data_IF_893261870474
#
_entry.id   IF_893261870474
#
_cell.length_a   1.000
_cell.length_b   1.000
_cell.length_c   1.000
_cell.angle_alpha   90.00
_cell.angle_beta   90.00
_cell.angle_gamma   90.00
#
_symmetry.space_group_name_H-M   'P 1'
#
loop_
_entity.id
_entity.type
_entity.pdbx_description
1 polymer ?
#
# COMPACT_ATOMS: atom_id res chain seq x y z
N UNK A 1 16.81 -2.78 1.35
CA UNK A 1 16.17 -1.54 1.45
C UNK A 1 16.05 -1.87 3.16
N UNK A 2 16.64 -0.32 3.60
CA UNK A 2 16.22 -0.14 5.14
C UNK A 2 14.67 0.23 4.71
N UNK A 3 14.12 -0.55 4.68
CA UNK A 3 12.33 -0.44 5.25
C UNK A 3 12.20 -0.29 6.79
N UNK A 4 12.65 0.78 7.34
CA UNK A 4 13.27 1.41 8.98
C UNK A 4 12.19 0.70 9.59
N UNK A 5 11.00 -0.07 9.62
CA UNK A 5 10.13 -0.53 9.78
C UNK A 5 9.57 -1.48 9.48
N UNK A 6 9.62 -2.89 9.92
CA UNK A 6 10.11 -4.19 9.05
C UNK A 6 8.30 -4.45 8.66
N UNK A 7 6.82 -3.88 9.28
CA UNK A 7 6.07 -3.97 9.38
C UNK A 7 5.34 -2.45 9.03
N UNK A 8 6.11 -1.38 8.71
CA UNK A 8 5.27 0.39 8.54
C UNK A 8 4.81 0.11 7.03
N UNK A 9 3.77 0.62 6.61
CA UNK A 9 3.32 1.07 5.18
C UNK A 9 4.53 2.39 5.10
N UNK A 10 5.18 2.01 3.90
CA UNK A 10 5.86 3.37 3.41
C UNK A 10 5.02 3.82 2.18
N UNK A 11 4.61 5.51 2.82
CA UNK A 11 4.05 6.33 2.26
C UNK A 11 4.71 7.39 0.80
N UNK A 12 4.43 7.53 -0.04
CA UNK A 12 4.90 8.48 -1.10
C UNK A 12 3.95 9.33 -1.49
N UNK A 13 4.16 10.25 -0.69
CA UNK A 13 3.45 12.07 -1.72
C UNK A 13 4.32 12.18 -2.76
N UNK A 14 3.36 12.38 -3.74
CA UNK A 14 3.55 12.43 -4.93
C UNK A 14 3.23 13.81 -5.40
N UNK A 15 4.05 14.53 -5.98
CA UNK A 15 4.38 15.67 -6.16
C UNK A 15 4.19 15.72 -7.73
N UNK A 16 4.87 14.77 -8.37
CA UNK A 16 5.00 14.51 -10.01
C UNK A 16 4.98 16.02 -10.69
N UNK A 17 4.26 16.49 -11.15
CA UNK A 17 4.51 17.46 -12.03
C UNK A 17 3.74 19.06 -11.41
N UNK A 18 2.92 18.97 -10.11
CA UNK A 18 2.67 19.96 -9.62
C UNK A 18 3.46 21.20 -8.74
N UNK A 19 4.72 21.07 -9.46
CA UNK A 19 5.09 22.33 -9.29
C UNK A 19 5.12 23.28 -10.28
N UNK A 20 4.81 22.65 -11.54
CA UNK A 20 4.27 24.44 -12.21
C UNK A 20 5.69 24.92 -12.82
N UNK A 21 6.31 23.99 -12.85
CA UNK A 21 7.95 24.35 -13.26
C UNK A 21 8.53 25.71 -12.71
N UNK A 22 7.74 25.72 -11.55
CA UNK A 22 8.72 26.96 -10.41
C UNK A 22 9.81 26.21 -9.13
N UNK A 23 10.47 26.53 -9.18
CA UNK A 23 11.44 26.06 -8.28
C UNK A 23 10.87 26.36 -6.63
N UNK A 24 10.26 27.05 -6.70
CA UNK A 24 9.80 27.54 -4.91
C UNK A 24 9.17 26.47 -4.60
N UNK A 25 8.10 26.30 -5.56
CA UNK A 25 6.87 25.31 -5.62
C UNK A 25 7.20 24.06 -5.28
N UNK A 26 8.35 23.70 -6.23
CA UNK A 26 8.94 22.20 -5.42
C UNK A 26 9.33 22.06 -4.41
N UNK A 27 9.88 23.13 -3.49
CA UNK A 27 10.57 23.03 -2.34
C UNK A 27 9.51 23.08 -1.29
N UNK A 28 8.66 24.07 -1.60
CA UNK A 28 7.63 23.69 -0.45
C UNK A 28 6.98 22.52 -0.53
N UNK A 29 6.26 21.95 -2.00
CA UNK A 29 5.96 20.44 -2.14
C UNK A 29 6.83 19.60 -0.79
N UNK A 30 8.12 19.51 -0.84
CA UNK A 30 8.77 18.86 -0.39
C UNK A 30 8.66 18.75 1.63
N UNK A 31 8.26 20.36 1.61
CA UNK A 31 8.44 20.82 2.92
C UNK A 31 6.72 19.80 3.82
N UNK A 32 5.89 20.04 2.85
CA UNK A 32 4.18 19.54 2.84
C UNK A 32 4.80 18.51 3.07
N UNK A 33 5.11 17.21 2.00
CA UNK A 33 5.29 16.27 2.29
C UNK A 33 5.73 15.31 3.78
N UNK A 34 7.31 15.77 4.13
CA UNK A 34 7.70 16.06 5.50
C UNK A 34 6.76 16.22 6.48
N UNK A 35 6.32 17.27 6.64
CA UNK A 35 5.29 18.09 7.65
C UNK A 35 4.32 16.98 8.06
N UNK A 36 3.96 16.50 6.51
CA UNK A 36 2.52 15.53 6.59
C UNK A 36 3.21 14.28 7.03
N UNK A 37 4.30 13.89 7.75
CA UNK A 37 4.85 12.27 8.02
C UNK A 37 4.94 11.71 6.82
N UNK A 38 4.61 11.98 5.52
CA UNK A 38 5.30 10.70 4.72
C UNK A 38 6.69 10.03 4.42
N UNK A 39 7.32 9.03 3.87
CA UNK A 39 8.24 8.39 4.29
C UNK A 39 8.88 9.33 2.83
N UNK A 40 8.34 9.26 1.72
CA UNK A 40 9.16 9.73 0.74
C UNK A 40 8.58 10.85 0.14
N UNK A 41 8.97 11.88 -0.58
CA UNK A 41 8.43 12.90 -1.63
C UNK A 41 8.80 12.34 -3.01
N UNK A 42 8.18 12.18 -3.99
CA UNK A 42 8.39 11.90 -5.13
C UNK A 42 8.18 12.93 -6.45
N UNK A 43 9.14 13.16 -7.42
CA UNK A 43 9.08 13.66 -8.65
C UNK A 43 8.82 12.70 -10.04
N UNK A 44 8.69 13.82 -11.27
CA UNK A 44 9.03 12.61 -12.67
C UNK A 44 10.12 13.48 -13.04
N UNK A 45 10.78 12.62 -13.58
CA UNK A 45 12.02 12.88 -14.23
C UNK A 45 12.01 12.48 -15.94
N UNK A 46 12.13 14.06 -16.87
CA UNK A 46 11.45 12.96 -18.32
C UNK A 46 12.39 14.20 -19.13
N UNK A 47 13.07 13.65 -20.83
CA UNK A 47 12.68 14.65 -21.59
C UNK A 47 11.27 14.76 -22.13
N UNK A 48 10.52 15.62 -22.40
CA UNK A 48 9.19 15.85 -23.07
C UNK A 48 9.30 15.35 -24.44
N UNK A 49 10.44 15.56 -25.42
CA UNK A 49 10.58 15.48 -26.46
C UNK A 49 11.13 13.55 -27.07
N UNK A 50 11.16 12.98 -25.92
CA UNK A 50 11.66 11.56 -25.84
C UNK A 50 10.35 11.13 -26.04
N UNK A 51 9.52 11.45 -24.25
CA UNK A 51 8.29 10.82 -24.05
C UNK A 51 7.42 10.93 -24.85
N UNK A 52 6.81 12.49 -25.40
CA UNK A 52 5.70 12.79 -26.51
C UNK A 52 6.56 13.35 -27.80
N UNK A 53 5.98 12.27 -29.03
CA UNK A 53 6.33 12.99 -30.11
C UNK A 53 4.94 14.07 -30.79
N UNK A 54 5.39 14.96 -31.44
CA UNK A 54 4.50 16.37 -31.81
C UNK A 54 2.87 16.05 -31.76
N UNK A 55 2.53 14.80 -32.43
CA UNK A 55 1.36 14.07 -32.36
C UNK A 55 0.36 13.35 -31.91
N UNK A 56 1.42 13.77 -30.40
CA UNK A 56 0.90 12.61 -29.09
C UNK A 56 -0.43 13.06 -28.54
N UNK A 57 -1.57 12.41 -28.55
CA UNK A 57 -2.79 12.77 -27.97
C UNK A 57 -3.05 13.28 -26.73
N UNK A 58 -3.35 14.13 -25.89
CA UNK A 58 -3.30 13.97 -23.99
C UNK A 58 -4.59 13.33 -24.19
N UNK A 59 -4.35 12.67 -22.78
CA UNK A 59 -5.55 11.90 -21.89
C UNK A 59 -6.71 12.29 -21.83
N UNK A 60 -7.76 12.43 -21.87
CA UNK A 60 -9.15 12.84 -21.96
C UNK A 60 -9.04 14.03 -20.54
N UNK A 61 -8.76 13.54 -19.61
CA UNK A 61 -8.40 14.52 -17.81
C UNK A 61 -7.63 15.57 -18.27
N UNK A 62 -6.59 15.18 -19.08
CA UNK A 62 -5.15 16.14 -19.76
C UNK A 62 -6.43 17.34 -20.48
N UNK A 63 -7.36 17.30 -21.16
CA UNK A 63 -7.63 17.89 -21.88
C UNK A 63 -8.65 18.69 -21.10
N UNK A 64 -9.12 18.14 -20.38
CA UNK A 64 -10.14 18.85 -19.20
C UNK A 64 -9.69 20.12 -18.62
N UNK A 65 -8.26 19.52 -17.95
CA UNK A 65 -7.61 19.53 -16.64
C UNK A 65 -6.72 21.25 -17.42
N UNK A 66 -6.42 21.09 -18.55
CA UNK A 66 -5.41 22.40 -19.45
C UNK A 66 -5.53 22.58 -20.79
N UNK A 67 -5.25 23.34 -21.03
CA UNK A 67 -5.73 24.14 -22.68
C UNK A 67 -5.82 22.98 -23.67
N UNK A 68 -6.81 22.66 -24.03
CA UNK A 68 -7.31 21.83 -24.54
C UNK A 68 -6.63 22.13 -26.26
N UNK A 69 -6.16 23.00 -27.05
CA UNK A 69 -5.58 23.32 -27.89
C UNK A 69 -3.77 23.45 -27.96
N UNK A 70 -3.62 23.29 -27.04
CA UNK A 70 -2.04 22.90 -26.25
C UNK A 70 -2.08 21.35 -26.65
N UNK A 71 -0.62 21.12 -26.96
CA UNK A 71 -0.41 19.55 -27.60
C UNK A 71 0.45 19.18 -26.21
N UNK A 72 0.14 17.75 -26.16
CA UNK A 72 1.12 17.11 -24.86
C UNK A 72 2.59 17.04 -24.64
N UNK A 73 2.96 17.85 -25.83
CA UNK A 73 4.27 17.88 -25.96
C UNK A 73 4.84 19.49 -25.39
N UNK A 74 3.95 20.08 -25.57
CA UNK A 74 4.18 21.42 -25.42
C UNK A 74 3.90 22.22 -23.49
N UNK A 75 2.53 20.84 -22.91
CA UNK A 75 2.66 20.78 -21.92
C UNK A 75 3.45 20.28 -21.38
N UNK A 76 4.13 18.84 -21.16
CA UNK A 76 4.68 18.68 -21.16
C UNK A 76 6.71 19.39 -20.47
N UNK A 77 7.07 19.75 -21.96
CA UNK A 77 7.83 20.96 -21.93
C UNK A 77 8.09 21.61 -20.66
N UNK A 78 6.90 22.92 -20.04
CA UNK A 78 6.98 23.40 -18.73
C UNK A 78 6.50 23.15 -17.96
N UNK A 79 6.44 21.32 -17.67
CA UNK A 79 6.51 20.71 -16.64
C UNK A 79 8.36 19.60 -16.28
N UNK A 80 8.73 20.05 -17.28
CA UNK A 80 10.26 18.96 -17.36
C UNK A 80 10.72 19.57 -15.64
N UNK A 81 10.77 18.89 -14.90
CA UNK A 81 11.69 19.52 -13.78
C UNK A 81 13.51 19.46 -13.76
N UNK A 82 13.84 20.74 -14.18
CA UNK A 82 15.37 20.82 -14.45
C UNK A 82 16.56 20.01 -13.66
N UNK A 83 17.44 19.34 -14.55
CA UNK A 83 18.42 18.52 -13.79
C UNK A 83 19.08 19.01 -12.51
N UNK A 84 19.41 20.27 -12.72
CA UNK A 84 20.11 21.05 -11.94
C UNK A 84 19.12 21.22 -10.59
N UNK A 85 17.85 21.21 -9.83
CA UNK A 85 17.23 21.03 -8.61
C UNK A 85 17.29 19.53 -8.32
N UNK A 86 17.57 18.71 -8.74
CA UNK A 86 17.16 17.24 -8.13
C UNK A 86 17.92 17.11 -7.34
N UNK A 87 19.50 17.29 -7.35
CA UNK A 87 20.68 17.68 -6.22
C UNK A 87 20.12 18.29 -4.78
N UNK A 88 19.53 19.18 -5.00
CA UNK A 88 19.34 20.65 -3.83
C UNK A 88 17.99 20.29 -3.45
N UNK A 89 16.89 19.70 -4.27
CA UNK A 89 15.66 19.06 -3.45
C UNK A 89 15.74 17.88 -2.79
N UNK A 90 16.83 16.86 -2.92
CA UNK A 90 17.59 15.25 -2.68
C UNK A 90 17.94 16.07 -0.79
N UNK A 91 18.66 16.71 -1.22
CA UNK A 91 19.35 17.66 0.22
C UNK A 91 18.25 18.37 1.26
N UNK A 92 17.64 18.90 0.74
CA UNK A 92 16.52 19.83 1.09
C UNK A 92 15.56 18.22 1.94
N UNK A 93 14.93 17.20 0.77
CA UNK A 93 14.06 16.23 1.29
C UNK A 93 14.82 15.15 2.54
N UNK A 94 16.10 15.10 2.76
CA UNK A 94 17.03 14.40 3.27
C UNK A 94 17.25 15.33 4.88
N UNK A 95 17.37 16.88 4.93
CA UNK A 95 17.10 17.82 5.43
C UNK A 95 16.05 17.72 6.70
N UNK A 96 14.84 17.81 5.57
CA UNK A 96 13.57 17.73 6.39
C UNK A 96 12.80 15.86 7.37
N UNK A 97 14.02 14.95 6.85
CA UNK A 97 13.97 13.92 7.55
C UNK A 97 12.74 12.40 6.67
N UNK A 98 12.75 13.17 5.42
CA UNK A 98 12.44 12.14 3.85
C UNK A 98 13.08 12.14 3.26
N UNK A 99 12.82 10.45 2.30
CA UNK A 99 14.03 10.43 0.92
C UNK A 99 12.98 10.95 -0.39
N UNK A 100 13.99 11.63 -0.58
CA UNK A 100 13.77 12.22 -2.13
C UNK A 100 13.47 11.22 -2.98
N UNK A 101 12.30 10.59 -3.93
CA UNK A 101 12.33 9.85 -5.15
C UNK A 101 12.22 10.72 -6.36
N UNK A 102 12.60 9.72 -7.24
CA UNK A 102 11.68 10.23 -8.95
C UNK A 102 11.73 9.17 -9.83
N UNK A 103 10.72 9.23 -10.93
CA UNK A 103 10.72 8.00 -11.70
C UNK A 103 11.09 8.71 -13.26
N UNK A 104 11.51 7.97 -13.54
CA UNK A 104 11.92 8.47 -14.85
C UNK A 104 11.02 8.03 -15.70
N UNK A 105 11.28 8.31 -17.03
CA UNK A 105 10.92 8.21 -18.57
C UNK A 105 11.44 8.13 -19.56
N UNK A 106 12.19 7.59 -19.57
CA UNK A 106 13.48 7.78 -20.59
C UNK A 106 14.84 6.95 -20.17
N UNK A 107 15.65 6.76 -20.94
CA UNK A 107 17.02 5.85 -20.44
C UNK A 107 17.96 6.91 -20.04
N UNK A 108 17.89 8.46 -20.74
CA UNK A 108 18.80 9.59 -20.30
C UNK A 108 18.77 10.15 -18.77
N UNK A 109 17.21 9.96 -18.82
CA UNK A 109 16.49 10.16 -16.98
C UNK A 109 16.92 9.66 -16.24
N UNK A 110 16.38 8.33 -16.63
CA UNK A 110 17.14 6.83 -15.60
C UNK A 110 18.87 6.85 -15.33
N UNK A 111 19.57 7.25 -16.40
CA UNK A 111 21.10 7.52 -16.25
C UNK A 111 21.42 8.41 -15.30
N UNK A 112 21.08 9.34 -15.71
CA UNK A 112 21.10 10.89 -14.79
C UNK A 112 20.56 10.23 -13.45
N UNK A 113 19.47 9.80 -12.50
CA UNK A 113 18.91 9.49 -11.67
C UNK A 113 19.64 8.33 -10.97
N UNK A 114 20.61 7.79 -11.53
CA UNK A 114 21.36 6.80 -11.38
C UNK A 114 22.95 7.91 -10.32
N UNK A 115 23.22 8.64 -11.27
CA UNK A 115 24.07 9.53 -10.28
C UNK A 115 23.34 10.18 -9.22
N UNK A 116 22.58 9.91 -8.55
CA UNK A 116 21.82 10.57 -7.25
C UNK A 116 21.82 9.35 -6.18
N UNK A 117 21.48 9.55 -5.08
CA UNK A 117 21.11 8.44 -4.09
C UNK A 117 19.78 7.86 -3.75
N UNK A 118 19.19 7.70 -4.78
CA UNK A 118 17.92 7.31 -4.71
C UNK A 118 17.42 5.79 -4.44
N UNK A 119 17.46 5.44 -3.59
CA UNK A 119 17.40 3.98 -2.71
C UNK A 119 16.28 3.00 -3.59
N UNK A 120 15.73 3.07 -4.73
CA UNK A 120 14.52 2.11 -5.02
C UNK A 120 13.98 3.19 -6.47
N UNK A 121 13.80 2.68 -7.26
CA UNK A 121 13.50 3.07 -8.69
C UNK A 121 11.97 2.80 -8.81
N UNK A 122 10.84 3.86 -9.18
CA UNK A 122 9.25 4.37 -9.01
C UNK A 122 9.34 3.22 -10.97
N UNK A 123 8.66 2.26 -11.32
CA UNK A 123 8.15 2.51 -13.01
C UNK A 123 6.89 2.54 -12.60
N UNK A 124 6.37 4.08 -13.31
CA UNK A 124 5.06 4.30 -13.79
C UNK A 124 4.40 3.26 -15.02
N UNK A 125 2.96 3.41 -14.54
CA UNK A 125 1.93 2.52 -15.31
C UNK A 125 2.22 2.43 -17.17
N UNK A 126 2.68 3.30 -17.38
CA UNK A 126 2.89 3.25 -18.42
C UNK A 126 3.76 2.85 -19.20
N UNK A 127 5.19 2.72 -18.72
CA UNK A 127 6.24 1.84 -19.08
C UNK A 127 6.55 0.61 -18.70
N UNK A 128 5.33 0.17 -17.82
CA UNK A 128 5.64 -1.34 -17.58
C UNK A 128 5.68 -2.38 -18.74
N UNK A 129 5.34 -1.90 -20.19
CA UNK A 129 5.58 -2.90 -21.27
C UNK A 129 6.69 -2.37 -22.20
N UNK A 130 7.30 -1.21 -21.56
CA UNK A 130 8.46 -0.33 -22.05
C UNK A 130 9.60 -2.03 -21.96
N UNK A 131 9.37 -2.45 -22.62
CA UNK A 131 11.05 -3.90 -22.13
C UNK A 131 11.94 -3.15 -22.48
N UNK A 132 12.57 -2.67 -23.16
CA UNK A 132 13.87 -2.34 -23.19
C UNK A 132 14.41 -1.14 -21.90
N UNK A 133 13.35 -0.32 -21.35
CA UNK A 133 13.31 1.00 -20.49
C UNK A 133 13.25 0.10 -19.16
N UNK A 134 12.45 -0.90 -18.82
CA UNK A 134 12.10 -1.92 -18.16
C UNK A 134 13.49 -2.53 -17.69
N UNK A 135 13.90 -3.15 -18.47
CA UNK A 135 15.40 -4.10 -18.18
C UNK A 135 16.66 -3.07 -17.77
N UNK A 136 16.46 -1.96 -18.64
CA UNK A 136 17.65 -0.73 -17.81
C UNK A 136 17.54 -0.31 -16.53
N UNK A 137 15.98 -0.41 -15.89
CA UNK A 137 15.55 -0.07 -14.39
C UNK A 137 16.01 -1.35 -13.41
N UNK A 138 15.87 -2.70 -13.68
CA UNK A 138 16.39 -3.79 -13.19
C UNK A 138 18.30 -3.46 -13.81
N UNK A 139 18.39 -3.32 -14.39
CA UNK A 139 19.82 -3.46 -14.87
C UNK A 139 20.70 -2.41 -13.45
N UNK A 140 20.08 -1.62 -13.67
CA UNK A 140 20.44 -0.45 -12.14
C UNK A 140 20.88 -2.01 -10.62
N UNK A 141 19.93 -2.60 -10.56
CA UNK A 141 20.25 -3.63 -9.17
C UNK A 141 19.57 -2.91 -8.31
N UNK A 142 18.87 -1.94 -8.18
CA UNK A 142 18.16 -1.37 -7.38
C UNK A 142 16.89 -1.99 -7.26
N UNK A 143 16.22 -1.99 -6.03
CA UNK A 143 15.19 -2.32 -5.93
C UNK A 143 13.68 -1.54 -6.91
N UNK A 144 12.67 -2.34 -7.18
CA UNK A 144 12.05 -1.95 -8.01
C UNK A 144 10.57 -1.60 -7.42
N UNK A 145 9.68 -0.82 -7.43
CA UNK A 145 8.31 -0.51 -7.43
C UNK A 145 7.26 -0.24 -8.68
N UNK A 146 6.62 -1.28 -9.00
CA UNK A 146 5.84 -1.44 -10.85
C UNK A 146 4.24 -1.00 -10.55
N UNK A 147 3.61 0.36 -10.90
CA UNK A 147 2.46 0.22 -10.89
C UNK A 147 2.14 -0.12 -12.48
N UNK A 148 1.03 -0.89 -12.10
CA UNK A 148 0.57 -2.30 -13.01
C UNK A 148 -0.78 -1.07 -13.87
N UNK A 149 -1.03 -0.05 -13.66
CA UNK A 149 -2.33 0.56 -14.11
C UNK A 149 -2.54 0.31 -15.45
N UNK A 150 -3.29 0.32 -16.11
CA UNK A 150 -3.92 0.12 -17.77
C UNK A 150 -3.66 -1.48 -18.34
N UNK A 151 -2.49 -2.40 -17.57
CA UNK A 151 -2.06 -3.44 -17.63
C UNK A 151 -3.42 -4.38 -17.41
N UNK A 152 -3.28 -6.03 -18.10
CA UNK A 152 -3.27 -6.93 -17.97
C UNK A 152 -2.89 -7.53 -17.14
N UNK A 153 -3.04 -8.83 -16.77
CA UNK A 153 -2.38 -9.43 -15.76
C UNK A 153 -1.11 -10.42 -16.53
N UNK A 154 -0.83 -11.03 -18.00
CA UNK A 154 -0.02 -11.31 -18.52
C UNK A 154 0.65 -10.02 -18.66
N UNK A 155 0.59 -8.85 -18.96
CA UNK A 155 1.57 -7.71 -19.34
C UNK A 155 1.92 -7.63 -18.03
N UNK A 156 1.74 -7.62 -16.97
CA UNK A 156 2.69 -7.28 -15.92
C UNK A 156 3.57 -9.07 -15.51
N UNK A 157 2.87 -10.18 -15.95
CA UNK A 157 4.08 -11.38 -15.88
C UNK A 157 5.26 -10.90 -17.07
N UNK A 158 4.75 -10.52 -18.35
CA UNK A 158 5.76 -9.66 -19.26
C UNK A 158 6.81 -9.41 -18.60
N UNK A 159 6.53 -7.89 -17.84
CA UNK A 159 7.34 -7.11 -17.11
C UNK A 159 8.07 -7.61 -16.20
N UNK A 160 7.61 -8.40 -15.54
CA UNK A 160 7.96 -9.30 -14.31
C UNK A 160 8.99 -10.16 -15.09
N UNK A 161 8.86 -10.61 -15.78
CA UNK A 161 10.06 -12.12 -16.62
C UNK A 161 11.01 -10.79 -17.37
N UNK A 162 10.65 -10.02 -17.93
CA UNK A 162 11.81 -8.83 -18.63
C UNK A 162 12.56 -8.51 -17.24
N UNK A 163 11.97 -7.99 -16.09
CA UNK A 163 12.87 -7.82 -15.13
C UNK A 163 13.89 -9.07 -14.47
N UNK A 164 12.94 -10.30 -14.53
CA UNK A 164 13.83 -11.04 -13.74
C UNK A 164 14.70 -11.78 -14.81
N UNK A 165 14.62 -11.51 -16.25
CA UNK A 165 15.72 -11.23 -16.97
C UNK A 165 16.99 -10.58 -16.80
N UNK A 166 16.88 -9.31 -16.53
CA UNK A 166 18.09 -8.37 -16.08
C UNK A 166 18.61 -8.78 -14.90
N UNK A 167 17.61 -9.42 -13.83
CA UNK A 167 18.47 -9.85 -12.24
C UNK A 167 19.70 -11.00 -13.11
N UNK A 168 19.43 -11.65 -13.74
CA UNK A 168 19.84 -12.90 -13.80
C UNK A 168 21.31 -12.77 -15.22
N UNK A 169 21.18 -11.72 -16.23
CA UNK A 169 21.83 -11.56 -17.57
C UNK A 169 22.59 -10.37 -17.54
N UNK A 170 24.02 -9.71 -17.79
CA UNK A 170 24.89 -8.53 -18.10
C UNK A 170 24.13 -7.71 -19.65
N UNK A 171 23.50 -9.03 -20.50
CA UNK A 171 23.39 -8.48 -22.02
C UNK A 171 21.38 -8.33 -21.71
N UNK A 172 21.45 -7.40 -22.59
CA UNK A 172 19.79 -7.45 -22.98
C UNK A 172 19.94 -8.32 -24.24
N UNK A 173 18.52 -8.64 -23.80
CA UNK A 173 17.79 -10.08 -24.61
C UNK A 173 17.60 -9.80 -25.95
N UNK A 174 17.68 -10.30 -27.09
CA UNK A 174 17.71 -10.28 -28.24
C UNK A 174 16.15 -10.38 -28.90
N UNK A 175 15.20 -10.90 -27.86
CA UNK A 175 14.04 -11.31 -28.03
C UNK A 175 13.30 -11.65 -26.80
N UNK A 176 12.09 -11.78 -26.49
CA UNK A 176 11.27 -12.52 -25.55
C UNK A 176 11.27 -13.88 -25.60
N UNK A 177 11.25 -14.74 -26.46
CA UNK A 177 11.51 -16.10 -26.58
C UNK A 177 13.13 -16.35 -25.24
N UNK A 178 13.77 -15.27 -25.81
CA UNK A 178 15.22 -15.64 -24.27
C UNK A 178 14.75 -15.16 -22.74
N UNK A 179 13.84 -14.32 -22.68
CA UNK A 179 13.02 -13.92 -21.59
C UNK A 179 12.67 -14.78 -21.07
N UNK A 180 11.44 -15.26 -21.76
CA UNK A 180 10.51 -16.64 -21.59
C UNK A 180 11.41 -17.94 -21.27
N UNK A 181 12.58 -18.02 -21.82
CA UNK A 181 13.71 -19.03 -21.55
C UNK A 181 14.07 -18.98 -20.12
N UNK A 182 14.58 -17.44 -19.42
CA UNK A 182 14.64 -17.34 -18.66
C UNK A 182 14.21 -17.59 -17.32
N UNK A 183 12.44 -17.19 -17.63
CA UNK A 183 11.52 -17.03 -16.68
C UNK A 183 10.83 -18.16 -16.54
N UNK A 184 11.43 -19.30 -17.12
CA UNK A 184 11.05 -21.18 -16.56
C UNK A 184 11.79 -21.48 -15.93
N UNK A 185 12.92 -20.26 -15.30
CA UNK A 185 13.90 -20.83 -14.42
C UNK A 185 13.18 -20.70 -13.10
N UNK A 186 12.83 -21.40 -12.01
CA UNK A 186 12.67 -21.27 -10.72
C UNK A 186 13.34 -19.93 -10.38
N UNK A 187 14.65 -19.97 -9.79
CA UNK A 187 15.50 -19.26 -9.43
C UNK A 187 15.63 -17.50 -10.61
N UNK A 188 15.14 -17.63 -11.23
CA UNK A 188 15.25 -15.77 -11.93
C UNK A 188 13.60 -15.09 -11.54
N UNK A 189 12.76 -15.97 -11.51
CA UNK A 189 11.49 -15.34 -10.65
C UNK A 189 11.42 -15.39 -9.03
N UNK A 190 12.60 -16.37 -8.33
CA UNK A 190 12.78 -15.97 -7.28
C UNK A 190 13.69 -14.85 -6.93
N UNK A 191 13.94 -14.36 -7.53
CA UNK A 191 15.18 -13.13 -7.26
C UNK A 191 14.39 -11.54 -7.87
N UNK A 192 13.08 -11.54 -7.95
CA UNK A 192 11.87 -10.97 -7.90
C UNK A 192 11.45 -10.47 -6.33
N UNK A 193 11.85 -11.44 -5.53
CA UNK A 193 11.16 -11.47 -4.07
C UNK A 193 12.15 -10.94 -3.33
N UNK A 194 11.50 -9.45 -2.20
CA UNK A 194 11.98 -8.56 -1.98
C UNK A 194 12.97 -7.41 -2.81
N UNK A 195 13.04 -8.01 -4.13
CA UNK A 195 13.73 -6.44 -5.17
C UNK A 195 12.12 -6.15 -5.53
N UNK A 196 11.09 -6.53 -5.83
CA UNK A 196 9.98 -5.97 -6.75
C UNK A 196 8.74 -6.21 -5.52
N UNK A 197 8.24 -4.55 -6.21
CA UNK A 197 6.92 -4.58 -5.01
C UNK A 197 5.58 -3.78 -5.82
N UNK A 198 4.72 -4.74 -6.30
CA UNK A 198 3.86 -4.36 -7.12
C UNK A 198 2.80 -2.93 -6.98
N UNK A 199 2.16 -1.96 -7.61
CA UNK A 199 1.20 -1.26 -6.87
C UNK A 199 0.23 -1.71 -7.97
N UNK A 200 -1.10 -1.71 -6.96
CA UNK A 200 -2.33 -1.39 -7.99
C UNK A 200 -2.61 -0.64 -8.18
N UNK A 201 -3.62 0.13 -9.43
CA UNK A 201 -3.92 1.09 -9.64
C UNK A 201 -4.69 1.42 -10.76
N UNK A 202 -5.64 2.64 -10.59
CA UNK A 202 -6.76 2.81 -12.18
C UNK A 202 -5.70 4.33 -12.72
N UNK A 203 -5.46 4.45 -13.71
CA UNK A 203 -4.47 5.45 -14.60
C UNK A 203 -5.97 6.52 -14.64
N UNK A 204 -6.41 7.06 -13.95
CA UNK A 204 -7.55 8.26 -14.02
C UNK A 204 -7.34 8.78 -12.94
N UNK A 205 -7.47 10.66 -13.09
CA UNK A 205 -7.41 11.35 -12.54
C UNK A 205 -8.82 12.81 -12.66
N UNK A 206 -9.77 12.28 -11.41
CA UNK A 206 -9.35 11.13 -10.56
C UNK A 206 -10.40 10.24 -11.02
N UNK A 207 -9.81 8.85 -10.26
CA UNK A 207 -10.22 7.39 -10.36
C UNK A 207 -12.01 7.66 -10.02
N UNK A 208 -12.64 6.97 -10.88
CA UNK A 208 -14.25 6.53 -10.14
C UNK A 208 -13.84 5.62 -8.96
N UNK A 209 -15.00 5.57 -7.88
CA UNK A 209 -14.98 4.67 -6.90
C UNK A 209 -15.43 3.28 -7.10
N UNK A 210 -16.28 3.14 -8.71
CA UNK A 210 -16.63 1.66 -9.08
C UNK A 210 -15.30 1.07 -9.80
N UNK A 211 -14.01 1.91 -10.08
CA UNK A 211 -13.03 1.55 -11.08
C UNK A 211 -11.56 1.28 -10.03
N UNK A 212 -11.94 1.67 -8.85
CA UNK A 212 -10.99 0.98 -7.90
C UNK A 212 -10.50 0.31 -8.12
N UNK A 213 -11.06 -0.96 -8.15
CA UNK A 213 -10.88 -2.69 -7.69
C UNK A 213 -9.85 -3.02 -6.72
N UNK A 214 -10.01 -2.75 -5.64
CA UNK A 214 -8.24 -3.27 -4.36
C UNK A 214 -8.25 -4.63 -4.95
N UNK A 215 -9.86 -5.41 -4.90
CA UNK A 215 -9.60 -6.50 -5.01
C UNK A 215 -8.32 -7.39 -5.86
N UNK A 216 -7.71 -6.42 -6.78
CA UNK A 216 -6.60 -6.42 -8.23
C UNK A 216 -5.53 -6.82 -7.31
N UNK A 217 -4.99 -6.18 -5.90
CA UNK A 217 -3.79 -6.60 -5.07
C UNK A 217 -3.66 -8.04 -4.61
N UNK A 218 -5.15 -8.77 -4.41
CA UNK A 218 -5.01 -9.76 -3.89
C UNK A 218 -4.93 -11.02 -5.29
N UNK A 219 -5.27 -10.61 -6.53
CA UNK A 219 -4.80 -11.38 -7.53
C UNK A 219 -3.40 -11.09 -8.00
N UNK A 220 -2.85 -10.16 -7.91
CA UNK A 220 -1.29 -9.49 -7.97
C UNK A 220 -0.81 -10.62 -6.67
N UNK A 221 -0.91 -10.14 -5.91
CA UNK A 221 -0.20 -10.88 -4.94
C UNK A 221 -0.32 -12.34 -4.75
N UNK A 222 -1.48 -13.05 -4.77
CA UNK A 222 -1.43 -14.39 -4.94
C UNK A 222 -0.72 -15.07 -6.62
N UNK A 223 -0.71 -14.23 -7.92
CA UNK A 223 -0.67 -14.67 -8.80
C UNK A 223 1.25 -14.82 -8.74
N UNK A 224 1.68 -13.54 -8.28
CA UNK A 224 3.12 -13.24 -8.42
C UNK A 224 3.87 -13.82 -6.69
N UNK A 225 3.41 -14.01 -5.56
CA UNK A 225 3.51 -13.95 -4.34
C UNK A 225 4.50 -12.66 -4.21
N UNK A 226 4.42 -11.98 -4.99
CA UNK A 226 5.18 -10.35 -4.33
C UNK A 226 4.54 -9.33 -3.11
N UNK A 227 5.49 -8.83 -2.42
CA UNK A 227 4.14 -7.63 -2.09
C UNK A 227 3.70 -6.67 -3.02
N UNK A 228 2.75 -6.16 -2.43
CA UNK A 228 1.56 -5.31 -2.65
C UNK A 228 1.48 -4.05 -2.22
N UNK A 229 1.13 -3.14 -3.14
CA UNK A 229 0.68 -1.79 -2.35
C UNK A 229 -0.58 -0.65 -3.59
N UNK A 230 -0.25 0.11 -2.99
CA UNK A 230 -1.85 0.83 -4.13
C UNK A 230 -0.59 2.13 -4.64
N UNK A 231 -0.99 2.63 -5.69
CA UNK A 231 -1.34 3.97 -6.47
C UNK A 231 -2.51 4.59 -6.53
N UNK A 232 -2.89 5.80 -5.89
CA UNK A 232 -4.17 6.37 -5.82
C UNK A 232 -4.38 7.33 -6.26
N UNK A 233 -5.34 7.68 -7.22
CA UNK A 233 -5.69 8.55 -7.87
C UNK A 233 -6.98 9.05 -7.87
N UNK A 234 -7.86 8.44 -6.46
CA UNK A 234 -9.15 8.70 -6.12
C UNK A 234 -9.23 9.89 -5.33
N UNK A 235 -10.47 10.47 -5.43
CA UNK A 235 -10.63 11.62 -4.61
C UNK A 235 -10.97 11.10 -3.10
N UNK A 236 -10.35 12.14 -2.08
CA UNK A 236 -10.43 11.63 -0.43
C UNK A 236 -9.34 10.48 0.13
N UNK A 237 -9.73 9.78 1.02
CA UNK A 237 -8.76 9.44 2.00
C UNK A 237 -8.98 8.18 2.20
N UNK A 238 -10.02 7.84 1.50
CA UNK A 238 -11.04 6.07 2.09
C UNK A 238 -10.14 5.09 1.16
N UNK A 239 -9.79 5.00 0.01
CA UNK A 239 -9.00 4.48 -0.65
C UNK A 239 -7.65 3.93 -0.46
N UNK A 240 -6.96 4.91 0.51
CA UNK A 240 -5.13 4.54 0.58
C UNK A 240 -5.31 3.98 1.78
N UNK A 241 -6.26 4.42 3.09
CA UNK A 241 -6.50 3.37 3.82
C UNK A 241 -7.30 2.12 4.24
N UNK A 242 -8.00 2.14 2.74
CA UNK A 242 -8.58 0.67 2.99
C UNK A 242 -7.41 -0.33 1.73
N UNK A 243 -7.21 0.05 1.05
CA UNK A 243 -5.69 -0.55 0.67
C UNK A 243 -4.74 -1.18 1.48
N UNK A 244 -4.46 -0.36 2.72
CA UNK A 244 -3.72 -0.42 4.03
C UNK A 244 -4.10 -2.24 4.43
N UNK A 245 -5.96 -1.82 5.06
CA UNK A 245 -6.35 -2.78 5.55
C UNK A 245 -6.28 -3.88 4.71
N UNK A 246 -6.02 -3.93 3.18
CA UNK A 246 -6.38 -5.09 2.92
C UNK A 246 -4.84 -5.31 2.21
N UNK A 247 -3.48 -5.25 3.04
CA UNK A 247 -2.04 -5.75 2.89
C UNK A 247 -1.37 -5.02 1.96
N UNK A 248 -1.71 -3.36 1.63
CA UNK A 248 -0.59 -2.26 0.66
C UNK A 248 0.47 -2.34 1.90
N UNK A 249 1.47 -2.68 1.23
CA UNK A 249 2.64 -2.05 2.02
C UNK A 249 3.40 -1.04 1.29
N UNK A 250 3.12 -0.72 0.57
CA UNK A 250 3.50 0.86 -0.03
C UNK A 250 2.38 1.84 -0.49
N UNK A 251 1.96 2.73 -0.28
CA UNK A 251 0.92 3.60 -0.82
C UNK A 251 1.72 4.86 -1.37
N UNK A 252 1.26 4.86 -2.51
CA UNK A 252 1.10 6.30 -3.36
C UNK A 252 0.13 6.95 -3.50
N UNK A 253 0.44 8.40 -3.62
CA UNK A 253 -1.06 9.91 -3.93
C UNK A 253 -0.27 10.85 -3.98
N UNK A 254 -0.93 11.41 -5.21
CA UNK A 254 -0.96 12.82 -5.13
C UNK A 254 -1.21 13.67 -4.46
N UNK A 255 -0.53 14.85 -4.27
CA UNK A 255 -0.55 15.95 -3.50
C UNK A 255 -0.28 17.19 -4.32
N UNK A 256 -0.91 18.36 -3.69
CA UNK A 256 -0.25 20.08 -4.07
C UNK A 256 -0.82 20.43 -2.91
N UNK A 257 -0.05 21.73 -2.69
CA UNK A 257 -0.38 22.94 -2.00
C UNK A 257 -1.78 23.69 -2.28
N UNK A 258 -2.68 23.68 -3.39
CA UNK A 258 -3.81 23.83 -3.69
C UNK A 258 -4.47 23.33 -4.62
N UNK A 259 -5.38 22.62 -4.91
CA UNK A 259 -6.45 22.03 -5.95
C UNK A 259 -6.79 23.19 -7.38
N UNK A 260 -6.55 24.24 -6.88
CA UNK A 260 -7.49 25.22 -7.91
C UNK A 260 -6.36 25.55 -8.77
N UNK A 261 -4.91 25.39 -8.49
CA UNK A 261 -3.88 25.77 -9.13
C UNK A 261 -3.99 24.90 -10.43
N UNK A 262 -3.58 25.95 -11.67
CA UNK A 262 -3.48 25.03 -12.92
C UNK A 262 -2.26 24.21 -13.58
N UNK A 263 -2.60 23.27 -13.89
CA UNK A 263 -1.65 21.95 -14.07
C UNK A 263 -2.60 20.58 -14.47
N UNK A 264 -2.26 19.43 -14.95
CA UNK A 264 -2.82 18.12 -14.91
C UNK A 264 -3.39 17.48 -14.02
N UNK A 265 -2.68 17.67 -12.85
CA UNK A 265 -2.64 16.40 -11.60
C UNK A 265 -3.66 17.32 -10.56
N UNK A 266 -3.52 18.42 -10.13
CA UNK A 266 -3.92 19.22 -9.02
C UNK A 266 -5.29 19.17 -8.88
N UNK A 267 -6.23 18.66 -9.65
CA UNK A 267 -7.61 18.58 -9.16
C UNK A 267 -7.96 17.50 -8.62
N UNK A 268 -6.85 16.39 -9.04
CA UNK A 268 -7.07 14.83 -8.17
C UNK A 268 -5.99 14.86 -6.79
N UNK A 269 -5.40 15.46 -6.56
CA UNK A 269 -4.22 15.92 -5.76
C UNK A 269 -5.22 15.91 -4.10
N UNK A 270 -4.62 15.75 -3.06
CA UNK A 270 -4.45 15.94 -1.55
C UNK A 270 -3.98 17.46 -1.35
N UNK A 271 -4.66 18.06 -0.67
CA UNK A 271 -4.22 19.14 -0.22
C UNK A 271 -3.25 18.72 0.88
N UNK A 272 -2.62 19.55 1.54
CA UNK A 272 -1.45 19.61 2.81
C UNK A 272 -2.07 19.37 4.16
N UNK A 273 -3.78 19.63 4.32
CA UNK A 273 -4.29 18.88 5.97
C UNK A 273 -4.57 17.42 5.52
N UNK A 274 -5.37 17.27 4.14
CA UNK A 274 -5.81 15.82 3.73
C UNK A 274 -4.50 15.15 3.68
N UNK A 275 -3.49 15.59 3.00
CA UNK A 275 -2.34 14.39 3.00
C UNK A 275 -1.61 13.96 4.30
N UNK A 276 -1.34 15.00 5.46
CA UNK A 276 -1.07 15.37 6.39
C UNK A 276 -2.40 14.21 7.38
N UNK A 277 -3.98 14.33 7.39
CA UNK A 277 -4.92 13.45 7.53
C UNK A 277 -4.67 11.88 7.42
N UNK A 278 -4.16 11.62 5.75
CA UNK A 278 -4.05 10.35 5.23
C UNK A 278 -2.86 9.43 6.03
N UNK A 279 -2.01 10.33 6.40
CA UNK A 279 -0.72 9.54 7.00
C UNK A 279 -1.11 9.13 8.10
N UNK A 280 -1.56 10.09 8.76
CA UNK A 280 -2.10 10.01 10.26
C UNK A 280 -3.12 8.75 10.42
N UNK A 281 -4.23 8.38 9.30
CA UNK A 281 -5.23 7.33 9.50
C UNK A 281 -4.12 6.06 8.96
N UNK A 282 -3.04 6.17 8.52
CA UNK A 282 -2.68 5.08 8.01
C UNK A 282 -2.13 4.25 9.19
N UNK A 283 -1.52 5.29 9.76
CA UNK A 283 -0.79 5.12 11.02
C UNK A 283 -1.55 4.59 12.02
N UNK A 284 -2.66 5.20 12.31
CA UNK A 284 -3.71 5.12 13.11
C UNK A 284 -4.16 3.18 13.36
N UNK A 285 -4.50 3.00 11.85
CA UNK A 285 -4.84 1.79 11.03
C UNK A 285 -3.93 0.71 11.14
N UNK A 286 -2.33 1.43 10.85
CA UNK A 286 -1.09 -0.02 11.59
C UNK A 286 -1.60 -0.43 12.61
N UNK A 287 -1.82 0.83 13.91
CA UNK A 287 -1.55 -0.03 15.35
C UNK A 287 -3.20 -0.97 15.62
N UNK A 288 -4.07 -0.27 14.72
CA UNK A 288 -5.48 -1.27 14.69
C UNK A 288 -5.01 -2.52 14.25
N UNK A 289 -5.10 -2.99 13.17
CA UNK A 289 -4.50 -4.12 12.26
C UNK A 289 -4.13 -5.31 14.01
N UNK A 290 -3.14 -4.68 14.51
CA UNK A 290 -2.63 -5.71 15.32
C UNK A 290 -2.06 -7.27 14.81
N UNK A 291 -2.16 -8.02 15.08
CA UNK A 291 -1.53 -9.47 15.20
C UNK A 291 -3.06 -10.62 14.99
N UNK A 292 -2.46 -11.35 13.78
CA UNK A 292 -3.51 -12.26 13.58
C UNK A 292 -4.08 -13.28 14.39
N UNK A 293 -3.12 -13.64 15.59
CA UNK A 293 -4.03 -14.50 16.95
C UNK A 293 -5.09 -13.43 17.38
N UNK A 294 -6.34 -14.54 17.74
CA UNK A 294 -7.31 -14.33 18.46
C UNK A 294 -7.32 -14.62 19.76
N UNK A 295 -7.10 -13.64 20.77
CA UNK A 295 -7.07 -13.21 22.36
C UNK A 295 -7.78 -12.67 22.33
N UNK A 296 -8.52 -12.97 23.91
CA UNK A 296 -8.71 -11.51 24.58
C UNK A 296 -7.88 -10.50 24.31
N UNK A 297 -7.99 -9.13 24.50
CA UNK A 297 -7.02 -8.42 25.25
C UNK A 297 -7.31 -7.68 26.88
N UNK A 298 -5.88 -7.30 26.77
CA UNK A 298 -5.83 -6.99 28.56
C UNK A 298 -7.01 -6.67 29.31
N UNK A 299 -7.34 -5.70 28.22
CA UNK A 299 -8.79 -4.79 29.01
C UNK A 299 -10.18 -5.82 28.90
N UNK A 300 -10.12 -7.11 28.54
CA UNK A 300 -11.39 -7.71 28.72
C UNK A 300 -11.32 -8.60 29.57
N UNK A 301 -10.49 -8.97 30.48
CA UNK A 301 -10.26 -10.17 31.31
C UNK A 301 -11.36 -9.47 32.55
N UNK A 302 -11.25 -8.59 33.20
CA UNK A 302 -12.44 -8.14 33.92
C UNK A 302 -13.69 -8.57 33.43
N UNK A 303 -14.40 -8.14 32.29
CA UNK A 303 -15.14 -8.27 31.36
C UNK A 303 -15.78 -9.48 31.56
N UNK A 304 -14.37 -10.36 31.01
CA UNK A 304 -14.82 -11.89 31.20
C UNK A 304 -15.00 -12.77 31.86
N UNK A 305 -14.27 -12.11 33.15
CA UNK A 305 -14.88 -12.37 34.38
C UNK A 305 -16.29 -12.37 35.01
N UNK A 306 -16.97 -10.57 34.63
CA UNK A 306 -18.16 -10.87 34.85
C UNK A 306 -19.07 -11.26 34.16
N UNK A 307 -18.84 -11.17 32.94
CA UNK A 307 -20.10 -11.40 31.87
C UNK A 307 -20.02 -13.02 30.98
N UNK A 308 -19.14 -13.57 31.71
CA UNK A 308 -19.52 -15.07 31.03
C UNK A 308 -20.34 -15.65 32.52
N UNK A 309 -20.58 -16.76 31.79
CA UNK A 309 -22.06 -18.07 32.82
C UNK A 309 -20.82 -18.64 33.14
N UNK A 310 -21.58 -19.88 34.62
CA UNK A 310 -20.75 -20.25 35.58
C UNK A 310 -21.87 -21.41 35.09
N UNK A 311 -21.92 -22.84 36.20
CA UNK A 311 -22.76 -23.97 36.03
C UNK A 311 -23.37 -23.61 37.45
N UNK A 312 -24.17 -22.73 37.87
CA UNK A 312 -25.12 -23.06 38.85
C UNK A 312 -26.42 -23.97 39.21
N UNK A 313 -26.55 -24.13 40.60
CA UNK A 313 -28.24 -24.30 40.41
C UNK A 313 -29.39 -23.82 39.38
N UNK A 314 -30.21 -24.80 39.22
CA UNK A 314 -31.50 -24.01 38.62
C UNK A 314 -32.41 -24.31 39.50
N UNK A 315 -32.51 -25.16 40.86
CA UNK A 315 -33.73 -25.19 41.77
C UNK A 315 -32.77 -25.98 43.18
N UNK A 316 -33.57 -25.70 44.21
CA UNK A 316 -32.70 -26.32 45.58
C UNK A 316 -32.45 -28.23 45.04
N UNK A 317 -30.77 -28.21 45.58
CA UNK A 317 -30.09 -29.31 45.11
C UNK A 317 -29.84 -30.09 46.83
N UNK A 318 -30.23 -31.53 46.94
CA UNK A 318 -30.00 -32.21 48.34
C UNK A 318 -28.71 -32.70 48.10
N UNK A 319 -27.73 -32.73 49.18
CA UNK A 319 -26.46 -33.67 49.43
C UNK A 319 -27.00 -35.04 48.84
N UNK A 320 -26.56 -36.09 48.68
CA UNK A 320 -26.03 -36.63 48.21
C UNK A 320 -27.28 -37.44 46.71
N UNK A 321 -28.23 -36.07 46.66
CA UNK A 321 -28.55 -36.26 45.08
C UNK A 321 -27.87 -36.73 43.84
N UNK A 322 -27.95 -37.66 43.13
CA UNK A 322 -27.55 -37.19 41.49
C UNK A 322 -28.05 -36.24 40.61
N UNK A 323 -27.26 -35.40 40.13
CA UNK A 323 -28.05 -34.43 39.48
C UNK A 323 -28.46 -34.21 38.71
N UNK A 324 -29.42 -34.18 37.63
CA UNK A 324 -30.29 -34.46 36.58
C UNK A 324 -29.63 -33.25 35.90
N UNK A 325 -30.24 -33.13 34.13
CA UNK A 325 -30.05 -31.66 33.80
C UNK A 325 -30.92 -30.56 34.14
N UNK A 326 -31.95 -31.04 34.94
CA UNK A 326 -32.56 -30.06 35.22
C UNK A 326 -32.48 -29.23 36.50
N UNK A 327 -31.74 -29.76 37.15
CA UNK A 327 -30.98 -29.59 38.26
C UNK A 327 -30.43 -28.27 37.86
N UNK A 328 -29.83 -28.05 37.08
CA UNK A 328 -28.38 -27.26 36.84
C UNK A 328 -29.10 -26.21 35.34
N UNK A 329 -28.19 -25.15 35.94
CA UNK A 329 -28.36 -24.43 34.70
C UNK A 329 -27.23 -23.16 34.33
N UNK A 330 -27.28 -22.19 33.63
CA UNK A 330 -26.34 -21.27 33.48
C UNK A 330 -26.46 -19.98 34.40
N UNK A 331 -25.56 -19.25 34.95
CA UNK A 331 -25.87 -17.64 35.30
C UNK A 331 -24.62 -17.15 35.70
N UNK A 332 -24.35 -15.33 35.65
CA UNK A 332 -22.97 -15.22 35.38
C UNK A 332 -22.90 -15.05 37.46
N UNK A 333 -21.97 -15.59 37.69
CA UNK A 333 -21.91 -15.75 38.83
C UNK A 333 -20.15 -14.78 39.21
N UNK A 334 -19.28 -14.64 38.22
CA UNK A 334 -17.70 -14.17 37.98
C UNK A 334 -16.87 -15.37 38.82
N UNK A 335 -17.41 -16.45 38.90
CA UNK A 335 -16.34 -17.58 39.37
C UNK A 335 -17.42 -18.96 39.27
N UNK A 336 -16.50 -20.10 39.27
CA UNK A 336 -17.00 -21.60 39.34
C UNK A 336 -16.80 -21.93 38.21
N UNK A 337 -17.49 -23.33 37.72
CA UNK A 337 -17.17 -24.33 36.77
C UNK A 337 -18.15 -23.27 35.66
N UNK A 338 -17.02 -23.09 34.11
CA UNK A 338 -17.50 -22.79 33.23
C UNK A 338 -18.51 -23.63 32.76
N UNK A 339 -19.59 -22.83 32.19
CA UNK A 339 -21.01 -23.43 31.79
C UNK A 339 -20.36 -24.32 30.82
N UNK A 340 -19.47 -24.81 30.32
CA UNK A 340 -19.17 -25.89 29.65
C UNK A 340 -19.42 -27.14 30.14
N UNK A 341 -18.72 -26.78 31.31
CA UNK A 341 -18.76 -27.69 32.23
C UNK A 341 -20.20 -28.75 33.08
N UNK A 342 -21.21 -27.60 32.90
CA UNK A 342 -22.49 -28.47 32.67
C UNK A 342 -22.69 -29.82 32.69
N UNK A 343 -22.59 -30.20 31.42
CA UNK A 343 -23.07 -31.35 30.78
C UNK A 343 -22.12 -33.08 31.64
N UNK A 344 -20.83 -32.43 32.00
CA UNK A 344 -20.00 -33.31 33.10
C UNK A 344 -20.38 -33.27 34.41
N UNK A 345 -21.20 -32.22 35.27
CA UNK A 345 -21.93 -32.13 36.48
C UNK A 345 -23.12 -33.09 36.33
N UNK A 346 -23.82 -33.48 35.30
CA UNK A 346 -25.10 -34.52 34.87
C UNK A 346 -24.80 -35.79 35.64
N UNK A 347 -25.46 -36.55 36.63
CA UNK A 347 -25.14 -37.65 37.06
C UNK A 347 -24.12 -37.79 38.12
N UNK A 348 -23.39 -36.22 38.68
CA UNK A 348 -22.78 -36.53 39.66
C UNK A 348 -23.34 -36.52 41.01
N UNK A 349 -22.63 -36.83 42.16
CA UNK A 349 -23.34 -37.13 43.00
C UNK A 349 -23.09 -36.07 44.06
N UNK A 350 -24.25 -34.57 44.45
CA UNK A 350 -23.62 -33.57 44.91
C UNK A 350 -23.31 -33.46 46.29
N UNK A 351 -22.32 -32.96 46.46
CA UNK A 351 -21.66 -32.97 47.82
C UNK A 351 -22.39 -32.31 49.13
N UNK A 352 -23.10 -31.51 48.50
CA UNK A 352 -23.96 -30.46 49.94
C UNK A 352 -25.22 -30.15 49.23
N UNK A 353 -25.66 -29.23 50.15
CA UNK A 353 -27.27 -28.68 49.50
C UNK A 353 -26.75 -27.37 48.99
N UNK A 354 -27.52 -27.44 47.85
CA UNK A 354 -27.73 -25.68 47.02
C UNK A 354 -28.96 -25.22 46.76
N UNK A 355 -29.19 -24.04 46.70
CA UNK A 355 -29.64 -22.97 47.27
C UNK A 355 -30.10 -22.51 44.82
N UNK A 356 -31.08 -22.19 44.56
CA UNK A 356 -31.11 -22.01 43.45
C UNK A 356 -30.23 -20.45 43.09
N UNK A 357 -29.80 -20.68 42.08
CA UNK A 357 -28.82 -19.68 41.95
C UNK A 357 -27.43 -19.78 42.38
N UNK A 358 -27.24 -20.79 42.88
CA UNK A 358 -25.49 -20.88 44.35
C UNK A 358 -24.92 -21.88 42.46
N UNK A 359 -23.33 -21.16 42.73
CA UNK A 359 -22.64 -22.01 41.75
C UNK A 359 -22.30 -23.46 42.18
N UNK A 360 -22.00 -24.25 41.08
CA UNK A 360 -21.63 -25.71 41.11
C UNK A 360 -20.03 -25.82 41.52
N UNK A 361 -19.80 -26.27 42.03
CA UNK A 361 -18.26 -27.13 42.23
C UNK A 361 -17.84 -28.37 41.87
#
# INVERSE_FOLDING_TARGET
MKLSKKDAVYVIAEAGVNHNGERELAFELVDVAASAGADAVKFQTFDARKLACASAPKALYQQENTDAAESQLAMLQKLELPRAWHADLQSHANARGIEFISTAFDSDSLDFLCSLDIPFFKVPSGELTNGPLLWQFARTGKALILSTGMATLSEVEQGLAIVAHALCNEAEPADMEEVWRCWSDDEASSRLVGHVTLLHCTSQYPTPMSEVNLRAMDTLKQAFGLEVGYSDHTEGLLVPVAAVARGATVIEKHFTLNRSMPGPDHKASLEPSELAEMVRQIRALELALGKAGKSPQPSEWDTRKAARQQVVAAREITSGQRLSRADLTTARSGSGLAAIELWQRVGVVAPRNYRAGEIIE
#
